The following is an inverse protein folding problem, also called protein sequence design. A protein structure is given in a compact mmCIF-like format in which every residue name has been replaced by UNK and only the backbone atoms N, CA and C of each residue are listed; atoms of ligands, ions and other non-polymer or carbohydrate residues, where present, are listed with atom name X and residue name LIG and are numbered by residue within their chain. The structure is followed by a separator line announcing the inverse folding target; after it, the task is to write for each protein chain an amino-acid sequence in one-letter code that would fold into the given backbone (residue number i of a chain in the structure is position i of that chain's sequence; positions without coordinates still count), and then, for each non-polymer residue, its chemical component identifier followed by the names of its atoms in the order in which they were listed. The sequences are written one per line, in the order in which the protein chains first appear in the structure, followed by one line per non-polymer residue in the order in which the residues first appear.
data_IF_749938253097
#
_entry.id   IF_749938253097
#
_cell.length_a   1.000
_cell.length_b   1.000
_cell.length_c   1.000
_cell.angle_alpha   90.00
_cell.angle_beta   90.00
_cell.angle_gamma   90.00
#
_symmetry.space_group_name_H-M   'P 1'
#
loop_
_entity.id
_entity.type
_entity.pdbx_description
1 polymer ?
#
# COMPACT_ATOMS: atom_id res chain seq x y z
N UNK A 1 -15.64 -6.11 -26.44
CA UNK A 1 -15.64 -7.15 -25.34
C UNK A 1 -16.65 -6.94 -24.24
N UNK A 2 -17.05 -5.76 -24.41
CA UNK A 2 -18.06 -4.82 -23.67
C UNK A 2 -19.30 -5.33 -23.69
N UNK A 3 -19.84 -5.91 -25.23
CA UNK A 3 -20.96 -6.57 -25.59
C UNK A 3 -21.56 -7.70 -24.51
N UNK A 4 -20.79 -8.39 -24.26
CA UNK A 4 -20.82 -9.82 -23.61
C UNK A 4 -20.04 -10.00 -22.46
N UNK A 5 -20.00 -8.75 -21.18
CA UNK A 5 -19.41 -8.84 -19.93
C UNK A 5 -20.29 -9.74 -19.35
N UNK A 6 -19.88 -11.13 -18.91
CA UNK A 6 -20.68 -11.76 -17.54
C UNK A 6 -20.92 -10.86 -16.74
N UNK A 7 -22.37 -10.96 -16.04
CA UNK A 7 -22.79 -10.36 -15.23
C UNK A 7 -22.61 -10.99 -13.80
N UNK A 8 -21.86 -11.86 -13.49
CA UNK A 8 -21.02 -12.39 -12.35
C UNK A 8 -19.81 -11.98 -12.73
N UNK A 9 -19.03 -11.21 -13.64
CA UNK A 9 -17.82 -10.66 -13.41
C UNK A 9 -17.19 -9.61 -12.13
N UNK A 10 -16.63 -9.81 -11.29
CA UNK A 10 -17.20 -9.28 -9.58
C UNK A 10 -15.09 -9.19 -9.63
N UNK A 11 -14.19 -9.47 -10.22
CA UNK A 11 -13.10 -9.37 -9.62
C UNK A 11 -12.01 -9.66 -11.16
N UNK A 12 -10.84 -8.53 -11.50
CA UNK A 12 -9.64 -8.91 -12.30
C UNK A 12 -8.81 -8.40 -11.88
N UNK A 13 -7.26 -9.68 -12.27
CA UNK A 13 -6.36 -10.20 -11.04
C UNK A 13 -5.39 -9.70 -12.70
N UNK A 14 -4.69 -8.64 -12.86
CA UNK A 14 -3.45 -8.66 -13.55
C UNK A 14 -2.09 -9.29 -13.38
N UNK A 15 -1.72 -9.99 -13.69
CA UNK A 15 -0.55 -10.68 -13.52
C UNK A 15 0.68 -10.29 -14.15
N UNK A 16 1.56 -9.33 -13.95
CA UNK A 16 2.33 -8.43 -14.98
C UNK A 16 3.03 -7.08 -14.33
N UNK A 17 3.95 -7.05 -14.59
CA UNK A 17 4.28 -5.32 -14.07
C UNK A 17 3.75 -4.43 -15.34
N UNK A 18 4.36 -3.34 -15.57
CA UNK A 18 4.23 -2.58 -17.15
C UNK A 18 5.17 -2.66 -17.79
N UNK A 19 6.58 -3.21 -17.63
CA UNK A 19 7.57 -3.30 -18.44
C UNK A 19 8.14 -4.62 -18.05
N UNK A 20 9.29 -5.25 -18.52
CA UNK A 20 10.11 -6.29 -18.62
C UNK A 20 9.48 -7.66 -18.90
N UNK A 21 9.63 -8.45 -18.45
CA UNK A 21 9.34 -10.10 -19.29
C UNK A 21 7.88 -10.16 -19.52
N UNK A 22 7.14 -9.81 -18.60
CA UNK A 22 5.80 -10.34 -17.99
C UNK A 22 4.87 -8.69 -17.87
N UNK A 23 5.12 -7.91 -19.00
CA UNK A 23 4.45 -6.96 -19.48
C UNK A 23 2.92 -7.11 -19.66
N UNK A 24 2.21 -6.27 -18.88
CA UNK A 24 0.79 -6.08 -19.20
C UNK A 24 0.82 -4.18 -19.24
N UNK A 25 0.06 -3.80 -20.02
CA UNK A 25 0.15 -2.31 -20.05
C UNK A 25 -0.70 -2.06 -18.94
N UNK A 26 -0.86 -0.22 -18.80
CA UNK A 26 -1.34 0.44 -18.09
C UNK A 26 -1.84 1.24 -18.60
N UNK A 27 -3.01 2.45 -18.06
CA UNK A 27 -3.45 3.82 -18.56
C UNK A 27 -2.64 4.81 -17.75
N UNK A 28 -2.64 6.36 -18.10
CA UNK A 28 -1.97 6.87 -17.47
C UNK A 28 -3.17 8.17 -17.12
N UNK A 29 -3.06 8.57 -15.77
CA UNK A 29 -4.47 9.97 -15.79
C UNK A 29 -3.10 11.29 -15.26
N UNK A 30 -3.53 12.66 -15.80
CA UNK A 30 -2.74 13.48 -15.53
C UNK A 30 -2.93 13.65 -14.18
N UNK A 31 -1.87 14.17 -13.54
CA UNK A 31 -1.65 14.91 -12.00
C UNK A 31 -2.84 15.48 -11.71
N UNK A 32 -3.64 15.74 -10.59
CA UNK A 32 -4.31 16.90 -10.13
C UNK A 32 -3.71 18.29 -9.93
N UNK A 33 -2.18 18.05 -9.47
CA UNK A 33 -1.59 19.11 -9.30
C UNK A 33 -0.53 19.38 -10.06
N UNK A 34 0.26 18.67 -10.32
CA UNK A 34 1.04 18.68 -11.28
C UNK A 34 1.21 18.61 -12.73
N UNK A 35 1.71 19.01 -13.72
CA UNK A 35 1.29 18.65 -15.39
C UNK A 35 2.56 17.12 -15.62
N UNK A 36 2.02 16.34 -14.57
CA UNK A 36 2.55 14.77 -14.87
C UNK A 36 1.64 13.80 -15.20
N UNK A 37 2.35 12.70 -15.63
CA UNK A 37 1.28 11.44 -15.72
C UNK A 37 1.23 10.61 -14.60
N UNK A 38 0.24 10.19 -14.32
CA UNK A 38 0.51 8.45 -12.93
C UNK A 38 0.08 7.60 -13.70
N UNK A 39 0.22 6.56 -13.81
CA UNK A 39 0.05 5.38 -14.01
C UNK A 39 -1.29 4.59 -13.29
N UNK A 40 -1.90 3.91 -13.97
CA UNK A 40 -3.21 3.83 -13.12
C UNK A 40 -3.78 2.51 -14.48
N UNK A 41 -4.52 1.34 -13.65
CA UNK A 41 -5.08 0.25 -14.08
C UNK A 41 -6.58 0.48 -13.73
N UNK A 42 -6.92 1.76 -13.28
CA UNK A 42 -8.57 2.34 -12.99
C UNK A 42 -9.30 1.97 -14.33
N UNK A 43 -8.95 2.74 -15.31
CA UNK A 43 -9.65 2.82 -16.97
C UNK A 43 -9.63 1.59 -17.39
N UNK A 44 -9.76 -0.12 -16.67
CA UNK A 44 -9.92 -1.23 -17.38
C UNK A 44 -11.17 -1.82 -16.70
N UNK A 45 -11.23 -1.08 -15.77
CA UNK A 45 -12.85 -1.40 -14.49
C UNK A 45 -14.01 -0.43 -15.19
N UNK A 46 -14.04 0.42 -16.08
CA UNK A 46 -15.54 0.85 -16.79
C UNK A 46 -14.86 1.18 -18.59
N UNK A 47 -16.25 1.58 -19.20
CA UNK A 47 -16.37 1.30 -20.05
C UNK A 47 -16.81 2.54 -21.10
N UNK A 48 -17.91 3.21 -20.28
CA UNK A 48 -18.34 4.50 -20.90
C UNK A 48 -17.71 5.60 -19.49
N UNK A 49 -17.08 7.13 -20.24
CA UNK A 49 -16.57 7.98 -19.50
C UNK A 49 -17.94 8.47 -18.56
N UNK A 50 -19.02 8.19 -19.17
CA UNK A 50 -20.21 8.75 -18.30
C UNK A 50 -20.11 7.37 -16.74
N UNK A 51 -19.52 6.10 -17.00
CA UNK A 51 -19.53 5.48 -15.49
C UNK A 51 -18.08 5.49 -15.00
N UNK A 52 -17.25 6.97 -14.51
CA UNK A 52 -16.04 6.59 -14.38
C UNK A 52 -16.23 6.30 -12.55
N UNK A 53 -17.42 6.90 -11.91
CA UNK A 53 -17.88 6.38 -10.68
C UNK A 53 -18.43 4.82 -10.11
N UNK A 54 -18.56 4.38 -11.35
CA UNK A 54 -19.37 3.10 -11.82
C UNK A 54 -18.60 2.29 -12.24
N UNK A 55 -17.05 1.42 -11.05
CA UNK A 55 -16.32 0.21 -11.56
C UNK A 55 -16.85 -0.90 -12.11
N UNK A 56 -17.27 -2.03 -13.07
CA UNK A 56 -17.97 -2.92 -13.18
C UNK A 56 -17.36 -4.06 -12.66
N UNK A 57 -16.19 -4.35 -12.17
CA UNK A 57 -15.73 -4.76 -11.17
C UNK A 57 -14.39 -4.52 -10.41
N UNK A 58 -13.67 -4.99 -9.69
CA UNK A 58 -12.95 -4.76 -8.73
C UNK A 58 -11.58 -4.99 -9.69
N UNK A 59 -10.57 -3.98 -9.33
CA UNK A 59 -8.81 -4.58 -10.34
C UNK A 59 -8.08 -4.55 -9.18
N UNK A 60 -7.26 -5.64 -9.55
CA UNK A 60 -5.55 -5.75 -8.57
C UNK A 60 -4.59 -5.95 -9.68
N UNK A 61 -3.43 -5.58 -9.05
CA UNK A 61 -1.95 -6.10 -9.84
C UNK A 61 -1.50 -7.11 -9.02
N UNK A 62 -1.01 -7.99 -9.49
CA UNK A 62 0.59 -8.70 -9.26
C UNK A 62 1.42 -8.30 -10.00
N UNK A 63 2.47 -7.16 -10.19
CA UNK A 63 3.38 -6.75 -10.51
C UNK A 63 4.70 -7.90 -10.74
N UNK A 64 5.14 -8.31 -11.40
CA UNK A 64 5.81 -9.80 -11.67
C UNK A 64 7.06 -8.99 -12.86
N UNK A 65 8.51 -9.35 -12.62
CA UNK A 65 9.59 -8.88 -13.68
C UNK A 65 9.69 -10.34 -13.28
N UNK A 66 9.76 -11.43 -12.79
CA UNK A 66 10.28 -12.49 -12.82
C UNK A 66 9.40 -13.85 -12.49
N UNK A 67 9.57 -14.84 -12.70
CA UNK A 67 9.02 -15.90 -11.93
C UNK A 67 9.27 -16.17 -10.38
N UNK A 68 9.95 -15.73 -9.56
CA UNK A 68 10.35 -15.71 -8.20
C UNK A 68 9.60 -14.64 -8.11
N UNK A 69 9.45 -13.93 -8.25
CA UNK A 69 7.90 -12.54 -7.79
C UNK A 69 6.89 -12.85 -8.00
N UNK A 70 6.45 -13.80 -8.81
CA UNK A 70 5.04 -14.82 -9.00
C UNK A 70 4.90 -15.77 -8.12
N UNK A 71 6.04 -16.64 -7.51
CA UNK A 71 6.21 -17.39 -6.56
C UNK A 71 6.28 -16.46 -5.15
N UNK A 72 6.50 -15.69 -5.00
CA UNK A 72 6.58 -14.72 -3.97
C UNK A 72 5.27 -14.17 -3.29
N UNK A 73 4.54 -13.79 -4.27
CA UNK A 73 3.17 -13.26 -4.14
C UNK A 73 1.96 -14.42 -4.46
N UNK A 74 1.93 -15.46 -5.20
CA UNK A 74 1.17 -16.30 -4.57
C UNK A 74 1.16 -17.20 -3.71
N UNK A 75 2.17 -17.57 -2.91
CA UNK A 75 2.65 -18.04 -1.59
C UNK A 75 2.10 -17.31 -0.57
N UNK A 76 2.78 -15.78 -0.73
CA UNK A 76 1.48 -15.42 0.63
C UNK A 76 0.29 -15.25 0.56
N UNK A 77 -0.15 -14.93 -0.68
CA UNK A 77 -1.42 -14.85 -1.39
C UNK A 77 -2.63 -16.52 -1.14
N UNK A 78 -1.81 -17.32 -0.84
CA UNK A 78 -2.30 -18.40 -0.68
C UNK A 78 -2.11 -18.53 1.03
N UNK A 79 -1.41 -18.46 1.74
CA UNK A 79 -0.87 -18.67 2.64
C UNK A 79 -2.09 -17.66 3.82
N UNK A 80 -1.91 -16.27 3.09
CA UNK A 80 -2.58 -15.60 4.11
C UNK A 80 -4.18 -16.08 3.99
N UNK A 81 -4.49 -16.75 3.35
CA UNK A 81 -6.28 -17.20 3.25
C UNK A 81 -5.81 -18.66 3.78
N UNK A 82 -5.04 -19.50 3.53
CA UNK A 82 -5.07 -20.98 4.34
C UNK A 82 -4.66 -20.52 5.97
N UNK A 83 -3.65 -20.33 5.59
CA UNK A 83 -2.99 -19.70 7.42
C UNK A 83 -2.36 -20.93 8.42
N UNK A 84 -2.15 -22.22 7.13
CA UNK A 84 -1.37 -23.15 7.64
C UNK A 84 -0.15 -23.43 8.40
N UNK A 85 0.50 -22.37 7.90
CA UNK A 85 1.77 -21.96 8.66
C UNK A 85 2.00 -21.38 9.95
N UNK A 86 1.07 -20.64 10.85
CA UNK A 86 0.47 -19.74 12.05
C UNK A 86 -0.16 -20.66 12.43
N UNK A 87 0.20 -20.66 14.01
CA UNK A 87 -0.91 -21.87 14.81
C UNK A 87 -1.73 -20.63 15.48
N UNK A 88 -0.83 -19.12 15.79
CA UNK A 88 -2.06 -18.26 16.45
C UNK A 88 -2.18 -16.84 15.78
N UNK A 89 -3.63 -16.71 15.48
CA UNK A 89 -4.06 -15.51 14.42
C UNK A 89 -4.37 -14.78 15.49
N UNK A 90 -3.92 -14.41 16.28
CA UNK A 90 -4.45 -13.29 17.12
C UNK A 90 -4.25 -12.01 16.91
N UNK A 91 -3.01 -11.48 16.12
CA UNK A 91 -2.43 -10.69 15.78
C UNK A 91 -3.17 -9.99 14.59
N UNK A 92 -4.07 -10.81 13.78
CA UNK A 92 -5.13 -10.13 12.58
C UNK A 92 -6.46 -8.82 13.48
N UNK A 93 -6.20 -8.92 14.77
CA UNK A 93 -7.22 -8.68 15.66
C UNK A 93 -6.02 -6.86 16.14
N UNK A 94 -4.97 -7.07 15.69
CA UNK A 94 -3.45 -5.78 16.15
C UNK A 94 -3.79 -5.15 15.09
N UNK A 95 -3.31 -3.58 15.08
CA UNK A 95 -3.28 -2.78 14.20
C UNK A 95 -2.08 -1.78 14.54
N UNK A 96 -1.19 -1.66 13.35
CA UNK A 96 -0.25 -0.03 13.48
C UNK A 96 -0.74 0.75 12.50
N UNK A 97 -0.85 2.01 13.56
CA UNK A 97 -1.19 3.24 12.52
C UNK A 97 0.01 4.44 13.17
N UNK A 98 0.58 4.37 11.48
CA UNK A 98 1.45 5.46 11.76
C UNK A 98 1.53 6.79 10.74
N UNK A 99 1.84 7.76 11.30
CA UNK A 99 1.41 9.07 11.14
C UNK A 99 2.82 10.29 10.54
N UNK A 100 2.52 10.84 9.95
CA UNK A 100 3.64 11.96 9.69
C UNK A 100 2.71 13.08 9.63
N UNK A 101 2.77 14.36 10.89
CA UNK A 101 2.61 15.91 10.83
C UNK A 101 3.62 16.36 9.83
N UNK A 102 4.03 16.45 8.78
CA UNK A 102 5.27 17.30 7.89
C UNK A 102 5.00 18.02 6.76
N UNK A 103 5.73 19.08 6.06
CA UNK A 103 5.90 19.63 4.86
C UNK A 103 7.16 20.28 4.74
N UNK A 104 7.50 20.22 3.91
CA UNK A 104 9.11 20.61 2.67
C UNK A 104 8.54 22.63 2.79
N UNK A 105 7.43 22.68 2.88
CA UNK A 105 6.90 24.47 2.81
C UNK A 105 7.66 25.03 4.35
N UNK A 106 7.67 24.43 5.28
CA UNK A 106 8.12 24.97 6.62
C UNK A 106 6.44 25.02 7.34
N UNK A 107 5.52 24.48 6.66
CA UNK A 107 4.29 24.16 7.82
C UNK A 107 3.99 22.63 8.47
N UNK A 108 3.58 22.60 9.62
CA UNK A 108 3.04 21.62 10.46
C UNK A 108 1.79 21.42 10.23
N UNK A 109 1.04 20.21 8.84
CA UNK A 109 -0.23 19.87 8.69
C UNK A 109 -0.67 19.06 10.02
N UNK A 110 -1.72 19.10 10.17
CA UNK A 110 -2.37 18.21 11.41
C UNK A 110 -3.14 17.44 11.10
N UNK A 111 -3.58 17.38 10.25
CA UNK A 111 -4.67 16.00 9.68
C UNK A 111 -4.10 15.09 9.22
N UNK A 112 -2.91 14.55 9.27
CA UNK A 112 -2.45 12.94 9.57
C UNK A 112 -2.15 12.57 10.10
N UNK A 113 -1.85 13.27 11.51
CA UNK A 113 -2.04 12.38 12.55
C UNK A 113 -3.33 12.68 13.58
N UNK A 114 -4.42 13.52 12.94
CA UNK A 114 -5.77 13.47 13.64
C UNK A 114 -6.35 12.61 13.04
N UNK A 115 -6.53 12.29 11.83
CA UNK A 115 -7.22 11.22 11.06
C UNK A 115 -6.89 9.66 11.96
N UNK A 116 -5.31 9.77 11.36
CA UNK A 116 -4.83 8.26 11.92
C UNK A 116 -5.54 7.96 13.89
N UNK A 117 -5.64 9.22 14.61
CA UNK A 117 -6.25 9.07 15.82
C UNK A 117 -7.88 9.15 15.70
N UNK A 118 -8.58 9.57 14.85
CA UNK A 118 -9.81 9.05 14.55
C UNK A 118 -9.97 7.32 14.02
N UNK A 119 -9.16 7.56 13.08
CA UNK A 119 -9.44 5.49 12.66
C UNK A 119 -8.76 4.76 13.82
N UNK A 120 -8.16 5.34 15.06
CA UNK A 120 -7.65 4.71 16.04
C UNK A 120 -8.70 4.24 17.29
N UNK A 121 -9.66 5.67 17.09
CA UNK A 121 -10.90 5.58 17.78
C UNK A 121 -12.16 4.00 16.88
N UNK A 122 -12.15 4.39 15.61
CA UNK A 122 -12.99 3.14 14.87
C UNK A 122 -12.45 2.18 15.10
N UNK A 123 -11.43 1.66 14.88
CA UNK A 123 -10.43 0.27 15.56
C UNK A 123 -10.50 -0.16 16.66
N UNK A 124 -11.05 0.87 17.68
CA UNK A 124 -11.06 0.59 19.23
C UNK A 124 -12.76 0.25 18.92
N UNK A 125 -13.58 0.85 18.79
CA UNK A 125 -14.78 0.42 18.14
C UNK A 125 -15.32 -0.79 18.08
N UNK A 126 -14.69 -0.92 16.88
CA UNK A 126 -15.04 -2.16 16.20
C UNK A 126 -14.70 -3.04 16.65
N UNK A 127 -13.31 -3.16 17.35
CA UNK A 127 -12.62 -4.19 18.71
C UNK A 127 -11.56 -4.66 18.18
N UNK A 128 -10.61 -4.21 18.00
CA UNK A 128 -9.33 -4.58 17.85
C UNK A 128 -8.50 -4.67 19.39
N UNK A 129 -7.61 -5.84 19.17
CA UNK A 129 -7.42 -5.83 20.80
C UNK A 129 -6.10 -4.92 20.80
N UNK A 130 -4.74 -4.26 20.19
CA UNK A 130 -4.30 -3.56 20.29
C UNK A 130 -3.99 -2.77 18.90
N UNK A 131 -3.87 -1.49 19.57
CA UNK A 131 -3.70 -0.60 17.88
C UNK A 131 -2.17 0.22 18.46
N UNK A 132 -1.20 -0.17 18.31
CA UNK A 132 -0.05 0.16 18.22
C UNK A 132 -0.15 2.23 17.54
N UNK A 133 0.76 3.07 17.92
CA UNK A 133 0.67 4.11 16.77
C UNK A 133 2.08 4.75 17.29
N UNK A 134 2.47 5.14 16.07
CA UNK A 134 3.78 5.97 15.33
C UNK A 134 3.86 6.73 14.81
N UNK A 135 3.31 7.87 15.48
CA UNK A 135 3.27 9.62 15.19
C UNK A 135 4.94 10.70 14.92
N UNK A 136 4.14 11.38 14.31
CA UNK A 136 5.47 12.33 13.90
C UNK A 136 4.58 13.72 13.71
N UNK A 137 5.21 14.76 14.87
CA UNK A 137 4.70 15.73 15.02
C UNK A 137 5.63 16.69 15.21
N UNK A 138 5.03 18.27 15.54
CA UNK A 138 5.99 19.09 15.94
C UNK A 138 6.37 18.82 17.21
N UNK A 139 5.79 18.31 18.00
CA UNK A 139 6.36 18.18 19.48
C UNK A 139 7.15 16.63 19.46
N UNK A 140 7.09 15.44 18.34
CA UNK A 140 7.19 14.28 18.82
C UNK A 140 8.25 14.17 17.30
N UNK A 141 9.43 14.62 17.23
CA UNK A 141 10.46 14.36 15.82
C UNK A 141 10.92 13.04 15.75
N UNK A 142 10.48 12.29 16.21
CA UNK A 142 11.60 10.82 16.40
C UNK A 142 11.58 9.78 15.18
N UNK A 143 12.10 10.71 14.01
CA UNK A 143 12.33 9.95 12.20
C UNK A 143 12.72 8.92 12.43
N UNK A 144 13.26 7.91 13.01
CA UNK A 144 13.99 6.67 13.32
C UNK A 144 12.55 6.08 14.17
N UNK A 145 11.63 5.64 13.62
CA UNK A 145 10.96 5.19 15.26
C UNK A 145 10.68 3.44 15.47
N UNK A 146 11.89 2.92 15.58
CA UNK A 146 11.58 1.20 16.03
C UNK A 146 10.23 0.67 16.23
N UNK A 147 9.09 1.41 17.05
CA UNK A 147 7.88 0.66 16.91
C UNK A 147 7.35 0.02 15.50
N UNK A 148 7.55 0.79 14.46
CA UNK A 148 7.13 0.38 13.42
C UNK A 148 7.48 -1.07 12.91
N UNK A 149 8.83 -1.18 12.62
CA UNK A 149 9.53 -2.55 12.46
C UNK A 149 9.45 -3.64 13.95
N UNK A 150 9.37 -3.28 15.11
CA UNK A 150 8.68 -4.18 16.26
C UNK A 150 7.60 -4.78 15.57
N UNK A 151 6.46 -3.43 15.80
CA UNK A 151 5.21 -4.04 15.73
C UNK A 151 4.51 -5.02 14.79
N UNK A 152 4.92 -4.38 13.68
CA UNK A 152 5.36 -5.33 12.15
C UNK A 152 5.64 -6.82 12.39
N UNK A 153 7.11 -6.69 12.82
CA UNK A 153 7.71 -7.93 13.18
C UNK A 153 6.57 -8.79 14.14
N UNK A 154 6.49 -8.61 14.93
CA UNK A 154 5.34 -9.19 16.00
C UNK A 154 4.23 -9.80 15.43
N UNK A 155 3.76 -8.96 14.30
CA UNK A 155 2.65 -9.17 13.72
C UNK A 155 1.03 -8.91 13.87
N UNK A 156 0.93 -7.99 12.94
CA UNK A 156 -0.75 -6.96 13.05
C UNK A 156 -1.16 -7.46 11.95
N UNK A 157 -2.79 -7.16 12.21
CA UNK A 157 -3.19 -7.38 10.63
C UNK A 157 -3.41 -6.20 9.87
N UNK A 158 -3.58 -5.18 10.37
CA UNK A 158 -3.76 -3.59 9.47
C UNK A 158 -2.54 -3.10 9.79
N UNK A 159 -2.01 -2.29 8.44
CA UNK A 159 -1.13 -0.94 8.81
C UNK A 159 -1.61 0.17 8.11
N UNK A 160 -2.08 1.17 8.26
CA UNK A 160 -2.09 2.70 7.96
C UNK A 160 -1.39 3.64 7.89
N UNK A 161 -0.62 4.32 7.20
CA UNK A 161 -0.22 5.38 7.21
C UNK A 161 -0.45 6.50 6.31
N UNK A 162 -0.63 7.74 6.81
CA UNK A 162 -0.82 9.26 6.59
C UNK A 162 0.31 10.13 6.73
N UNK A 163 0.59 10.80 5.88
CA UNK A 163 2.00 11.74 6.06
C UNK A 163 2.65 11.86 4.10
N UNK A 164 3.79 12.30 4.71
CA UNK A 164 4.57 12.34 3.56
C UNK A 164 5.62 11.25 3.37
N UNK A 165 5.53 10.71 2.09
CA UNK A 165 6.42 9.60 1.08
C UNK A 165 6.78 9.92 0.31
N UNK A 166 7.21 8.81 -0.70
CA UNK A 166 7.31 8.99 -2.10
C UNK A 166 7.42 7.14 -2.41
N UNK A 167 7.55 6.90 -4.05
CA UNK A 167 7.96 5.21 -4.29
C UNK A 167 8.86 4.68 -3.74
N UNK A 168 9.93 5.56 -2.68
CA UNK A 168 10.80 4.53 -1.40
C UNK A 168 10.11 4.11 -0.59
N UNK A 169 8.76 4.93 -0.01
CA UNK A 169 8.34 4.42 1.45
C UNK A 169 8.53 5.70 1.92
N UNK A 170 8.24 5.90 3.04
CA UNK A 170 7.58 6.76 3.98
C UNK A 170 8.79 7.42 4.77
N UNK A 171 8.67 8.84 4.79
CA UNK A 171 9.53 9.37 5.21
C UNK A 171 9.69 10.15 6.74
N UNK A 172 8.24 10.22 7.41
CA UNK A 172 8.31 10.64 8.59
C UNK A 172 6.74 10.28 9.09
N UNK A 173 7.04 8.84 10.55
CA UNK A 173 8.50 8.50 10.38
C UNK A 173 8.98 7.65 9.45
N UNK A 174 10.28 7.73 9.51
CA UNK A 174 11.11 7.07 8.02
C UNK A 174 11.29 5.48 8.28
N UNK A 175 10.25 4.90 7.09
CA UNK A 175 10.40 3.84 6.62
C UNK A 175 9.93 3.14 5.09
N UNK A 176 11.35 2.79 4.75
CA UNK A 176 11.55 2.75 3.32
C UNK A 176 11.63 0.97 2.64
N UNK A 177 11.76 1.37 1.26
CA UNK A 177 11.91 -0.25 0.99
C UNK A 177 12.92 -1.18 1.68
N UNK A 178 14.31 -0.70 1.58
CA UNK A 178 15.30 -1.39 2.26
C UNK A 178 15.45 -1.73 3.81
N UNK A 179 13.85 -1.05 4.69
CA UNK A 179 13.51 -1.45 6.12
C UNK A 179 12.74 -2.56 5.90
N UNK A 180 11.68 -2.56 4.83
CA UNK A 180 11.38 -3.94 4.17
C UNK A 180 11.80 -5.12 4.01
N UNK A 181 12.95 -4.89 3.12
CA UNK A 181 13.89 -6.14 2.77
C UNK A 181 14.85 -5.61 2.44
N UNK A 182 15.97 -6.15 3.01
CA UNK A 182 16.18 -7.35 3.95
C UNK A 182 15.40 -6.85 5.77
N UNK A 183 15.06 -6.02 6.24
CA UNK A 183 15.11 -5.27 7.60
C UNK A 183 13.99 -5.93 8.17
N UNK A 184 12.96 -6.60 7.62
CA UNK A 184 11.47 -7.18 8.16
C UNK A 184 11.93 -8.69 8.73
N UNK A 185 10.84 -9.00 9.85
CA UNK A 185 11.44 -10.68 9.69
C UNK A 185 10.04 -11.51 10.08
N UNK A 186 8.90 -10.43 9.70
CA UNK A 186 7.40 -10.73 9.59
C UNK A 186 6.91 -12.37 9.39
N UNK A 187 7.91 -12.96 8.60
CA UNK A 187 7.18 -14.15 8.15
C UNK A 187 6.07 -14.21 8.12
N UNK A 188 5.40 -14.80 8.00
CA UNK A 188 3.99 -15.17 7.71
C UNK A 188 2.89 -14.22 8.42
N UNK A 189 3.20 -13.47 9.44
CA UNK A 189 2.18 -12.51 9.88
C UNK A 189 2.71 -11.55 8.85
N UNK A 190 1.34 -11.50 8.07
CA UNK A 190 1.57 -10.75 6.69
C UNK A 190 0.57 -9.85 6.98
N UNK A 191 0.22 -8.95 7.18
CA UNK A 191 -0.67 -7.31 7.49
C UNK A 191 -1.10 -7.18 5.84
N UNK A 192 -2.64 -6.61 6.01
CA UNK A 192 -2.34 -5.41 4.75
C UNK A 192 -2.69 -4.00 5.27
N UNK A 193 -1.83 -3.80 4.06
CA UNK A 193 -1.10 -1.87 4.57
C UNK A 193 -1.98 -1.13 3.48
N UNK A 194 -2.33 -0.28 3.99
CA UNK A 194 -2.74 1.03 3.09
C UNK A 194 -1.71 2.37 3.15
N UNK A 195 -1.06 2.49 2.45
CA UNK A 195 -0.02 3.48 2.40
C UNK A 195 -0.67 4.46 1.95
N UNK A 196 -1.72 5.66 2.07
CA UNK A 196 -2.44 6.40 1.55
C UNK A 196 -1.18 7.92 1.39
N UNK A 197 -0.29 7.61 0.59
CA UNK A 197 0.50 9.03 0.48
C UNK A 197 1.12 9.02 -0.54
N UNK A 198 2.05 10.06 -1.10
CA UNK A 198 2.61 10.91 -2.58
C UNK A 198 3.15 9.28 -2.88
N UNK A 199 2.92 8.28 -3.82
CA UNK A 199 4.26 7.69 -5.11
C UNK A 199 4.09 6.05 -4.52
N UNK A 200 3.72 5.80 -3.44
CA UNK A 200 4.08 4.50 -2.56
C UNK A 200 3.11 3.33 -3.73
N UNK A 201 2.23 3.28 -4.30
CA UNK A 201 1.72 2.41 -5.30
C UNK A 201 2.01 2.87 -6.57
N UNK A 202 3.62 3.54 -6.81
CA UNK A 202 3.62 3.82 -8.54
C UNK A 202 4.40 2.81 -8.92
N UNK A 203 3.49 1.56 -9.52
CA UNK A 203 3.79 0.32 -9.94
C UNK A 203 4.63 0.59 -11.67
N UNK A 204 4.95 1.90 -11.97
CA UNK A 204 5.20 2.58 -13.27
C UNK A 204 6.31 3.49 -12.61
N UNK A 205 7.05 3.72 -11.62
CA UNK A 205 8.32 4.32 -11.28
C UNK A 205 9.00 4.65 -12.55
N UNK A 206 9.54 3.53 -12.80
CA UNK A 206 11.01 3.33 -14.15
C UNK A 206 10.72 3.23 -15.44
N UNK A 207 9.10 4.01 -15.32
CA UNK A 207 8.32 3.55 -17.04
C UNK A 207 8.67 5.10 -17.73
N UNK A 208 9.85 5.06 -19.01
CA UNK A 208 10.23 5.95 -19.81
C UNK A 208 11.28 6.99 -19.17
N UNK A 209 12.09 6.56 -18.04
CA UNK A 209 12.85 7.50 -17.30
C UNK A 209 13.58 6.41 -16.49
N UNK A 210 14.37 7.69 -15.21
CA UNK A 210 14.99 7.12 -14.46
C UNK A 210 14.19 7.09 -13.32
N UNK A 211 13.61 5.95 -12.81
CA UNK A 211 13.22 5.66 -11.55
C UNK A 211 13.29 4.56 -10.62
N UNK A 212 12.78 3.91 -9.69
CA UNK A 212 12.66 2.84 -8.95
C UNK A 212 12.11 1.33 -9.56
N UNK A 213 12.62 0.81 -9.43
CA UNK A 213 12.90 -0.75 -10.68
C UNK A 213 11.57 -1.26 -9.66
N UNK A 214 11.22 -1.53 -8.59
CA UNK A 214 10.06 -1.60 -7.75
C UNK A 214 9.80 -0.25 -6.90
N UNK A 215 8.26 -0.02 -6.83
CA UNK A 215 7.60 0.95 -5.61
C UNK A 215 8.03 0.36 -4.00
N UNK A 216 7.69 0.62 -3.50
CA UNK A 216 7.30 0.36 -2.04
C UNK A 216 6.18 -0.92 -1.76
N UNK A 217 5.09 -0.03 -2.62
CA UNK A 217 3.87 -1.45 -2.50
C UNK A 217 4.38 -3.07 -3.58
N UNK A 218 5.56 -2.66 -4.50
CA UNK A 218 5.46 -3.33 -4.93
C UNK A 218 6.86 -4.79 -4.16
N UNK A 219 7.63 -4.02 -3.35
CA UNK A 219 8.77 -4.80 -2.44
C UNK A 219 7.86 -4.98 -1.25
N UNK A 220 7.12 -4.36 -0.85
CA UNK A 220 6.22 -5.01 0.31
C UNK A 220 5.28 -6.40 0.12
N UNK A 221 5.15 -6.31 -1.49
CA UNK A 221 4.34 -7.59 -1.79
C UNK A 221 5.77 -8.57 -2.30
N UNK A 222 6.78 -8.21 -2.67
CA UNK A 222 7.73 -9.22 -2.94
C UNK A 222 8.53 -9.71 -2.12
N UNK A 223 9.17 -8.86 -0.96
CA UNK A 223 9.68 -8.90 0.00
C UNK A 223 10.09 -10.50 0.46
N UNK A 224 11.31 -10.85 0.85
CA UNK A 224 11.33 -12.04 1.24
C UNK A 224 11.77 -13.49 0.21
N UNK A 225 11.67 -14.51 0.68
CA UNK A 225 11.89 -15.51 -0.22
C UNK A 225 10.26 -16.30 0.10
N UNK A 226 10.39 -17.38 -0.84
CA UNK A 226 8.92 -18.36 -0.48
C UNK A 226 8.77 -18.88 0.72
N UNK A 227 9.83 -19.25 1.93
CA UNK A 227 9.53 -19.68 3.31
C UNK A 227 9.68 -18.64 4.56
N UNK A 228 10.26 -17.94 3.72
CA UNK A 228 10.36 -16.32 5.04
C UNK A 228 10.09 -15.37 4.43
N UNK A 229 8.61 -15.20 3.69
CA UNK A 229 8.37 -13.81 3.35
C UNK A 229 8.51 -12.55 4.02
N UNK A 230 8.65 -11.54 3.48
CA UNK A 230 8.66 -9.81 4.14
C UNK A 230 7.74 -9.31 3.95
N UNK A 231 7.11 -7.69 4.45
CA UNK A 231 6.64 -7.12 3.98
C UNK A 231 4.86 -7.71 4.38
N UNK A 232 3.96 -7.57 3.33
CA UNK A 232 2.81 -7.44 2.92
C UNK A 232 1.80 -8.75 2.39
N UNK A 233 0.94 -9.03 2.92
CA UNK A 233 -0.67 -9.74 2.00
C UNK A 233 -0.78 -9.29 0.92
N UNK A 234 -1.11 -7.82 0.85
CA UNK A 234 -1.58 -6.73 -0.01
C UNK A 234 -1.21 -5.06 0.41
N UNK A 235 -0.96 -4.36 -0.52
CA UNK A 235 -0.80 -3.43 -0.20
C UNK A 235 -1.58 -2.44 -1.62
N UNK A 236 -2.53 -1.41 -0.48
CA UNK A 236 -3.03 -0.14 -1.44
C UNK A 236 -2.22 1.22 -0.93
N UNK A 237 -2.04 1.69 -2.19
CA UNK A 237 -1.82 3.40 -2.00
C UNK A 237 -2.05 4.16 -3.25
N UNK A 238 -1.54 5.13 -3.67
CA UNK A 238 -2.04 5.96 -4.51
C UNK A 238 -0.53 5.77 -5.97
N UNK A 239 -0.43 6.02 -7.07
CA UNK A 239 0.92 6.24 -7.97
C UNK A 239 1.26 7.92 -8.36
N UNK A 240 0.33 8.50 -7.88
CA UNK A 240 0.24 9.75 -8.21
C UNK A 240 1.56 10.46 -6.86
N UNK A 241 2.40 11.39 -7.72
CA UNK A 241 3.73 12.13 -6.44
C UNK A 241 2.85 13.02 -5.60
N UNK A 242 2.16 13.54 -6.12
CA UNK A 242 1.63 14.90 -5.54
C UNK A 242 -0.11 14.85 -5.03
N UNK A 243 -0.24 13.62 -4.12
CA UNK A 243 -1.54 13.23 -3.69
C UNK A 243 -1.71 14.49 -2.93
N UNK A 244 -3.41 14.67 -2.67
CA UNK A 244 -3.83 15.80 -1.94
C UNK A 244 -4.35 15.18 -0.38
N UNK A 245 -3.97 16.05 0.39
CA UNK A 245 -4.41 15.44 2.21
C UNK A 245 -5.76 14.72 1.85
N UNK A 246 -6.58 16.15 1.66
CA UNK A 246 -8.00 15.87 1.28
C UNK A 246 -8.77 14.69 0.76
N UNK A 247 -8.01 13.86 -0.16
CA UNK A 247 -8.93 13.21 -0.60
C UNK A 247 -8.22 11.57 0.06
N UNK A 248 -6.54 11.98 0.20
CA UNK A 248 -5.82 10.78 0.90
C UNK A 248 -6.77 10.39 2.51
N UNK A 249 -7.61 11.64 2.91
CA UNK A 249 -7.83 11.22 4.35
C UNK A 249 -9.55 10.85 4.18
N UNK A 250 -9.91 11.17 3.39
CA UNK A 250 -11.24 10.46 2.96
C UNK A 250 -10.94 8.90 2.81
N UNK A 251 -9.87 8.68 1.83
CA UNK A 251 -9.58 7.13 1.34
C UNK A 251 -8.95 6.52 3.25
N UNK A 252 -8.10 7.08 4.00
CA UNK A 252 -7.93 6.33 5.32
C UNK A 252 -9.42 6.44 6.01
N UNK A 253 -10.58 7.47 6.16
CA UNK A 253 -11.77 6.97 6.94
C UNK A 253 -12.19 5.99 6.65
N UNK A 254 -12.10 5.13 5.12
CA UNK A 254 -13.32 4.25 5.14
C UNK A 254 -13.08 2.56 5.22
N UNK A 255 -11.19 2.96 5.91
CA UNK A 255 -10.82 1.48 6.47
C UNK A 255 -11.40 0.65 7.38
#
# INVERSE_FOLDING_TARGET
YYESLDPMLEYVLLIGDINGSYAIPSFTIPSYNESDLDVTDYPYSFFDNADILNPSFFIGRWSIRSQDDLKKIKMRSMQYIKMEYISDHSFLNDALLVAGNYSDSGSWPVTPVWTSKWLMDELHQFGYATIDAAFFDLDNQQVNNPLIASAWNSGVGVINYRGWGDANGWHKPYFHREDVDPGLNNGWRMPVVMSFVCNTGDFGNDFGGSGLDKCFGEVLTTGGSINNPKGAAAMIGPSDLDTDTRFNNVMCAVM
#
